data_IF_674816443722
#
_entry.id   IF_674816443722
#
_cell.length_a   1.000
_cell.length_b   1.000
_cell.length_c   1.000
_cell.angle_alpha   90.00
_cell.angle_beta   90.00
_cell.angle_gamma   90.00
#
_symmetry.space_group_name_H-M   'P 1'
#
loop_
_entity.id
_entity.type
_entity.pdbx_description
1 polymer ?
#
# COMPACT_ATOMS: atom_id res chain seq x y z
N UNK A 1 -14.31 -22.43 -32.12
CA UNK A 1 -12.77 -22.34 -31.63
C UNK A 1 -11.98 -21.98 -32.47
N UNK A 2 -10.90 -20.91 -32.79
CA UNK A 2 -10.15 -20.17 -33.89
C UNK A 2 -8.92 -19.78 -32.74
N UNK A 3 -8.13 -20.44 -32.41
CA UNK A 3 -6.84 -20.39 -32.08
C UNK A 3 -6.16 -19.45 -33.03
N UNK A 4 -5.49 -18.03 -32.77
CA UNK A 4 -4.97 -17.36 -33.51
C UNK A 4 -3.64 -17.20 -33.15
N UNK A 5 -2.74 -18.25 -33.35
CA UNK A 5 -1.35 -18.83 -33.00
C UNK A 5 -0.41 -17.44 -33.33
N UNK A 6 -0.21 -16.59 -32.22
CA UNK A 6 0.25 -15.27 -32.27
C UNK A 6 2.04 -15.98 -32.32
N UNK A 7 2.49 -16.05 -33.41
CA UNK A 7 4.14 -16.26 -33.98
C UNK A 7 4.90 -15.10 -33.31
N UNK A 8 6.06 -15.09 -32.55
CA UNK A 8 6.99 -15.30 -32.10
C UNK A 8 7.16 -13.80 -32.46
N UNK A 9 7.12 -12.61 -32.28
CA UNK A 9 7.95 -11.48 -33.35
C UNK A 9 9.63 -11.97 -32.89
N UNK A 10 10.05 -12.26 -34.21
CA UNK A 10 11.43 -12.11 -33.94
C UNK A 10 12.16 -11.23 -34.03
N UNK A 11 12.80 -11.19 -32.73
CA UNK A 11 13.56 -9.92 -32.58
C UNK A 11 14.90 -9.30 -32.92
N UNK A 12 15.06 -8.18 -33.81
CA UNK A 12 16.38 -8.23 -34.49
C UNK A 12 17.51 -7.95 -33.78
N UNK A 13 18.72 -8.83 -34.02
CA UNK A 13 19.45 -8.55 -33.13
C UNK A 13 20.47 -8.06 -33.19
N UNK A 14 20.23 -7.52 -34.84
CA UNK A 14 21.12 -6.39 -35.24
C UNK A 14 21.68 -4.91 -34.34
N UNK A 15 22.79 -4.79 -34.29
CA UNK A 15 23.01 -3.59 -33.92
C UNK A 15 22.39 -2.29 -34.61
N UNK A 16 22.11 -1.19 -33.46
CA UNK A 16 21.07 -0.50 -33.51
C UNK A 16 22.31 0.62 -34.46
N UNK A 17 21.94 1.06 -35.74
CA UNK A 17 22.43 2.09 -36.57
C UNK A 17 22.61 3.62 -36.03
N UNK A 18 23.66 4.29 -36.13
CA UNK A 18 24.35 5.87 -35.10
C UNK A 18 22.83 6.89 -35.24
N UNK A 19 22.35 6.67 -36.57
CA UNK A 19 21.28 7.20 -36.80
C UNK A 19 19.76 6.93 -36.64
N UNK A 20 19.28 5.88 -36.32
CA UNK A 20 18.17 5.52 -35.53
C UNK A 20 18.70 5.61 -34.20
N UNK A 21 19.90 5.62 -33.61
CA UNK A 21 20.21 5.76 -32.21
C UNK A 21 19.73 7.26 -31.87
N UNK A 22 20.15 8.01 -32.88
CA UNK A 22 20.29 9.24 -32.91
C UNK A 22 19.05 9.71 -32.40
N UNK A 23 17.95 9.26 -33.81
CA UNK A 23 16.67 9.61 -33.91
C UNK A 23 15.87 9.26 -32.39
N UNK A 24 15.90 7.83 -32.17
CA UNK A 24 15.39 7.45 -30.76
C UNK A 24 15.81 8.28 -29.69
N UNK A 25 16.54 8.40 -29.33
CA UNK A 25 17.05 9.07 -28.19
C UNK A 25 16.20 10.61 -28.10
N UNK A 26 16.81 11.76 -29.30
CA UNK A 26 15.69 12.73 -29.54
C UNK A 26 14.45 12.50 -29.15
N UNK A 27 13.44 11.67 -29.88
CA UNK A 27 12.60 11.10 -29.39
C UNK A 27 12.11 11.28 -27.40
N UNK A 28 12.82 10.23 -26.98
CA UNK A 28 12.93 9.84 -25.64
C UNK A 28 13.16 11.22 -24.82
N UNK A 29 14.30 12.16 -25.06
CA UNK A 29 14.15 13.28 -24.29
C UNK A 29 12.97 14.35 -24.36
N UNK A 30 12.33 14.47 -25.58
CA UNK A 30 10.90 15.36 -25.88
C UNK A 30 9.83 14.50 -24.88
N UNK A 31 10.12 13.28 -24.28
CA UNK A 31 8.88 12.96 -23.56
C UNK A 31 9.11 12.33 -22.40
N UNK A 32 10.66 13.23 -21.90
CA UNK A 32 11.30 13.00 -20.77
C UNK A 32 10.17 13.88 -19.44
N UNK A 33 9.88 12.62 -18.34
CA UNK A 33 9.28 13.31 -17.51
C UNK A 33 9.91 14.37 -16.89
N UNK A 34 9.36 14.90 -16.18
CA UNK A 34 9.67 16.55 -15.45
C UNK A 34 10.56 15.98 -13.80
N UNK A 35 11.21 16.26 -13.19
CA UNK A 35 11.79 16.29 -11.68
C UNK A 35 10.41 15.78 -11.07
N UNK A 36 9.75 16.94 -10.62
CA UNK A 36 8.88 16.50 -9.59
C UNK A 36 7.83 15.36 -10.21
N UNK A 37 7.61 15.33 -10.91
CA UNK A 37 6.55 14.17 -11.33
C UNK A 37 7.38 12.80 -11.04
N UNK A 38 8.62 12.56 -11.18
CA UNK A 38 9.74 11.58 -10.83
C UNK A 38 9.50 11.28 -9.01
N UNK A 39 9.68 12.62 -8.46
CA UNK A 39 9.85 12.72 -6.72
C UNK A 39 8.70 12.17 -6.59
N UNK A 40 6.96 13.04 -6.73
CA UNK A 40 5.98 12.17 -6.29
C UNK A 40 5.89 10.42 -6.96
N UNK A 41 6.32 10.23 -7.90
CA UNK A 41 6.41 8.75 -7.91
C UNK A 41 7.71 7.64 -7.49
N UNK A 42 7.74 8.72 -6.21
CA UNK A 42 9.07 8.08 -5.19
C UNK A 42 10.26 7.48 -6.18
N UNK A 43 10.44 7.56 -7.53
CA UNK A 43 11.47 7.58 -8.02
C UNK A 43 12.67 8.00 -7.74
N UNK A 44 12.43 9.42 -7.91
CA UNK A 44 13.66 10.00 -7.20
C UNK A 44 13.44 11.04 -6.11
N UNK A 45 14.87 10.56 -4.90
CA UNK A 45 14.59 11.33 -3.68
C UNK A 45 13.99 12.81 -3.49
N UNK A 46 13.04 13.52 -2.61
CA UNK A 46 12.84 14.78 -2.73
C UNK A 46 14.17 15.31 -1.96
N UNK A 47 14.78 15.07 -1.71
CA UNK A 47 16.32 15.79 -1.19
C UNK A 47 16.88 16.94 -2.08
N UNK A 48 17.46 17.97 -1.45
CA UNK A 48 18.91 18.95 -1.85
C UNK A 48 19.92 18.41 -1.61
N UNK A 49 20.18 17.15 -1.09
CA UNK A 49 21.23 17.02 -0.76
C UNK A 49 22.67 16.20 -1.69
N UNK A 50 23.48 16.85 -1.48
CA UNK A 50 24.67 15.84 -2.20
C UNK A 50 24.50 14.37 -2.77
N UNK A 51 24.41 13.79 -3.74
CA UNK A 51 24.06 12.64 -3.70
C UNK A 51 24.81 10.98 -2.96
N UNK A 52 25.60 11.89 -2.68
CA UNK A 52 27.07 10.89 -1.52
C UNK A 52 25.80 10.80 0.38
N UNK A 53 25.51 11.86 0.17
CA UNK A 53 24.57 12.09 1.56
C UNK A 53 23.28 11.73 1.27
N UNK A 54 22.36 10.84 0.61
CA UNK A 54 21.13 11.06 0.55
C UNK A 54 20.94 10.08 1.03
N UNK A 55 21.50 8.91 1.31
CA UNK A 55 21.67 7.71 1.62
C UNK A 55 21.14 7.65 3.53
N UNK A 56 22.61 8.25 3.96
CA UNK A 56 23.16 8.99 5.54
C UNK A 56 21.38 9.47 5.68
N UNK A 57 21.25 10.83 5.22
CA UNK A 57 19.48 11.68 5.15
C UNK A 57 18.89 10.33 5.38
N UNK A 58 18.79 9.80 4.72
CA UNK A 58 17.36 8.91 4.68
C UNK A 58 17.31 7.93 5.90
N UNK A 59 18.68 7.30 6.33
CA UNK A 59 19.04 6.61 7.21
C UNK A 59 18.74 7.59 8.88
N UNK A 60 19.20 8.94 8.94
CA UNK A 60 18.51 9.43 9.99
C UNK A 60 17.31 9.46 10.07
N UNK A 61 16.65 10.09 9.05
CA UNK A 61 15.15 10.33 8.58
C UNK A 61 14.22 9.11 9.39
N UNK A 62 14.97 8.40 8.77
CA UNK A 62 14.00 6.84 9.44
C UNK A 62 14.30 6.64 10.89
N UNK A 63 15.34 6.60 10.89
CA UNK A 63 15.51 6.85 13.10
C UNK A 63 15.21 7.61 14.07
N UNK A 64 15.03 8.92 13.24
CA UNK A 64 13.74 9.83 13.83
C UNK A 64 12.84 9.76 14.11
N UNK A 65 12.05 9.14 13.01
CA UNK A 65 10.83 8.62 12.67
C UNK A 65 10.41 7.51 13.67
N UNK A 66 11.58 6.00 13.75
CA UNK A 66 10.84 4.78 14.85
C UNK A 66 11.13 5.38 16.07
N UNK A 67 12.07 6.21 16.73
CA UNK A 67 12.55 7.68 18.10
C UNK A 67 11.07 7.59 18.11
N UNK A 68 10.35 8.72 17.29
CA UNK A 68 9.23 9.29 17.14
C UNK A 68 7.86 8.59 17.22
N UNK A 69 8.10 7.76 16.76
CA UNK A 69 6.75 6.59 16.70
C UNK A 69 6.85 5.70 17.97
N UNK A 70 8.05 5.07 18.64
CA UNK A 70 8.31 4.78 19.83
C UNK A 70 7.86 5.61 21.56
N UNK A 71 8.20 6.66 21.09
CA UNK A 71 7.17 7.67 22.04
C UNK A 71 5.83 7.51 22.31
N UNK A 72 5.71 8.01 21.30
CA UNK A 72 3.58 7.83 20.58
C UNK A 72 2.87 6.71 21.10
N UNK A 73 3.50 5.52 20.99
CA UNK A 73 3.16 4.21 21.05
C UNK A 73 3.15 4.00 22.59
N UNK A 74 4.51 4.05 23.30
CA UNK A 74 4.10 4.49 25.02
C UNK A 74 3.59 4.86 25.61
N UNK A 75 3.07 6.35 24.99
CA UNK A 75 2.13 7.10 25.08
C UNK A 75 0.79 6.93 24.50
N UNK A 76 0.50 6.03 23.77
CA UNK A 76 -0.90 5.48 23.38
C UNK A 76 -2.10 5.65 24.23
N UNK A 77 -3.48 6.27 24.51
CA UNK A 77 -4.08 6.34 24.98
C UNK A 77 -5.33 4.71 24.85
N UNK A 78 -5.98 4.50 26.37
CA UNK A 78 -6.61 3.38 26.04
C UNK A 78 -8.17 3.60 25.75
N UNK A 79 -8.84 3.18 24.60
CA UNK A 79 -10.11 3.12 24.49
C UNK A 79 -10.89 3.68 24.75
N UNK A 80 -11.09 3.57 26.12
CA UNK A 80 -12.09 3.78 27.44
C UNK A 80 -11.70 5.31 27.79
N UNK A 81 -10.18 5.70 27.27
CA UNK A 81 -10.07 6.68 27.81
C UNK A 81 -10.30 8.28 26.35
N UNK A 82 -10.24 7.51 25.44
CA UNK A 82 -10.71 8.18 24.07
C UNK A 82 -12.50 8.30 24.17
N UNK A 83 -13.32 7.02 24.64
CA UNK A 83 -14.59 6.96 24.63
C UNK A 83 -14.77 8.52 25.63
N UNK A 84 -14.27 8.48 27.02
CA UNK A 84 -14.77 9.52 27.69
C UNK A 84 -14.33 10.84 27.42
N UNK A 85 -13.33 11.02 26.50
CA UNK A 85 -12.88 12.62 26.31
C UNK A 85 -13.98 12.48 25.07
N UNK A 86 -14.99 11.85 24.22
CA UNK A 86 -15.94 12.08 23.31
C UNK A 86 -15.46 12.00 21.72
N UNK A 87 -13.74 11.25 21.60
CA UNK A 87 -13.05 11.04 20.41
C UNK A 87 -13.60 9.88 19.70
N UNK A 88 -13.70 8.93 20.52
CA UNK A 88 -14.20 7.24 20.32
C UNK A 88 -15.92 7.04 20.84
N UNK A 89 -16.48 6.40 20.04
CA UNK A 89 -18.08 6.57 20.65
C UNK A 89 -18.09 5.03 21.24
N UNK A 90 -17.61 3.97 20.54
CA UNK A 90 -17.41 2.38 21.42
C UNK A 90 -16.12 1.69 21.00
N UNK A 91 -16.05 1.01 22.00
CA UNK A 91 -14.60 -0.17 21.60
C UNK A 91 -14.68 -0.85 20.43
N UNK A 92 -14.01 -0.96 19.95
CA UNK A 92 -13.82 -1.87 18.49
C UNK A 92 -13.51 -2.41 18.56
N UNK A 93 -12.98 -2.76 20.12
CA UNK A 93 -12.47 -4.36 20.33
C UNK A 93 -13.29 -5.26 20.99
N UNK A 94 -14.40 -4.70 21.51
CA UNK A 94 -15.80 -5.44 21.99
C UNK A 94 -16.88 -5.22 20.47
N UNK A 95 -16.95 -4.62 19.57
CA UNK A 95 -17.78 -4.96 18.26
C UNK A 95 -17.86 -6.00 17.93
N UNK A 96 -16.18 -6.64 17.59
CA UNK A 96 -16.43 -7.75 16.73
C UNK A 96 -16.43 -9.16 17.87
N UNK A 97 -16.48 -8.42 18.70
CA UNK A 97 -16.52 -10.05 20.08
C UNK A 97 -18.34 -10.65 20.07
N UNK A 98 -19.00 -9.13 19.99
CA UNK A 98 -20.59 -9.08 20.19
C UNK A 98 -21.04 -9.87 19.01
N UNK A 99 -20.76 -9.34 17.88
CA UNK A 99 -21.22 -9.76 16.48
C UNK A 99 -20.85 -10.82 16.37
N UNK A 100 -19.79 -11.71 17.11
CA UNK A 100 -19.76 -12.89 17.04
C UNK A 100 -19.95 -13.73 17.46
N UNK A 101 -20.47 -13.42 18.88
CA UNK A 101 -21.35 -13.92 20.01
C UNK A 101 -22.80 -13.77 19.65
N UNK A 102 -23.30 -12.93 19.13
CA UNK A 102 -24.72 -13.23 18.29
C UNK A 102 -24.81 -13.88 17.21
N UNK A 103 -23.89 -14.27 16.24
CA UNK A 103 -23.91 -14.87 15.37
C UNK A 103 -23.90 -16.38 15.77
N UNK A 104 -23.45 -16.70 16.68
CA UNK A 104 -23.06 -18.28 17.23
C UNK A 104 -24.80 -17.98 17.99
N UNK A 105 -25.15 -17.39 18.70
CA UNK A 105 -26.34 -17.61 19.28
C UNK A 105 -27.64 -17.61 18.48
N UNK A 106 -27.13 -16.74 17.04
CA UNK A 106 -28.69 -17.00 16.11
C UNK A 106 -28.69 -18.55 15.31
N UNK A 107 -27.18 -19.07 15.12
CA UNK A 107 -27.25 -20.17 14.73
C UNK A 107 -27.49 -21.22 15.19
N UNK A 108 -27.27 -21.55 16.88
CA UNK A 108 -27.60 -22.44 17.97
C UNK A 108 -29.35 -22.46 17.74
N UNK A 109 -30.12 -21.42 17.79
CA UNK A 109 -31.65 -20.96 17.42
C UNK A 109 -31.86 -21.75 16.21
N UNK A 110 -31.63 -21.05 15.25
CA UNK A 110 -31.45 -21.88 13.81
C UNK A 110 -31.82 -23.26 13.70
N UNK A 111 -30.74 -24.12 14.68
CA UNK A 111 -30.34 -25.72 14.70
C UNK A 111 -31.82 -26.06 15.75
N UNK A 112 -32.18 -25.12 16.55
CA UNK A 112 -33.26 -25.49 17.67
C UNK A 112 -34.12 -25.25 16.63
N UNK A 113 -34.61 -24.59 16.12
CA UNK A 113 -36.05 -24.56 15.33
C UNK A 113 -36.21 -25.03 14.29
N UNK A 114 -35.37 -25.77 13.52
CA UNK A 114 -35.16 -27.25 12.50
C UNK A 114 -35.62 -28.41 12.83
N UNK A 115 -34.71 -28.35 14.54
CA UNK A 115 -35.65 -30.02 15.13
C UNK A 115 -36.77 -30.01 15.28
N UNK A 116 -37.13 -28.43 16.32
CA UNK A 116 -38.80 -28.49 16.55
C UNK A 116 -39.85 -28.33 15.68
N UNK A 117 -39.28 -27.58 14.55
CA UNK A 117 -40.41 -27.25 13.81
C UNK A 117 -40.54 -28.43 12.30
N UNK A 118 -40.78 -29.97 12.53
CA UNK A 118 -41.00 -30.89 11.86
C UNK A 118 -42.04 -31.53 12.40
N UNK A 119 -43.60 -30.56 11.23
CA UNK A 119 -44.93 -31.10 11.79
C UNK A 119 -45.32 -31.07 10.56
#
# INVERSE_FOLDING_TARGET
MADTEQQPKLVDESPISPVERRNSLEAHLKHRPERSELVEKNILPASTAAPGLQAHQKELEKHMLEDKLNDKISHRPDPEALIKEGVLHDDPRTVAQDEAAKKYEEAIEDEYAKREGGA
#
